data_IF_885246773446
#
_entry.id   IF_885246773446
#
_cell.length_a   1.000
_cell.length_b   1.000
_cell.length_c   1.000
_cell.angle_alpha   90.00
_cell.angle_beta   90.00
_cell.angle_gamma   90.00
#
_symmetry.space_group_name_H-M   'P 1'
#
loop_
_entity.id
_entity.type
_entity.pdbx_description
1 polymer ?
#
# COMPACT_ATOMS: atom_id res chain seq x y z
N UNK A 1 1.93 2.26 16.59
CA UNK A 1 1.30 2.95 15.76
C UNK A 1 2.22 2.59 14.53
N UNK A 2 3.78 2.67 14.74
CA UNK A 2 4.54 2.30 14.02
C UNK A 2 4.95 0.68 12.62
N UNK A 3 3.66 0.23 13.14
CA UNK A 3 3.60 -0.98 12.73
C UNK A 3 2.90 -0.79 11.39
N UNK A 4 1.97 0.16 11.14
CA UNK A 4 1.78 0.66 9.95
C UNK A 4 2.14 0.91 8.86
N UNK A 5 3.56 1.42 9.56
CA UNK A 5 4.43 1.85 8.53
C UNK A 5 5.66 1.00 8.35
N UNK A 6 5.98 0.07 9.17
CA UNK A 6 6.30 -1.45 9.17
C UNK A 6 6.14 -2.30 7.88
N UNK A 7 4.61 -2.32 7.53
CA UNK A 7 3.37 -2.87 6.75
C UNK A 7 3.79 -2.27 5.21
N UNK A 8 3.79 -0.53 5.33
CA UNK A 8 4.18 0.13 3.86
C UNK A 8 5.69 -0.55 3.99
N UNK A 9 6.69 -0.38 4.66
CA UNK A 9 7.77 -0.59 4.08
C UNK A 9 8.21 -2.27 3.73
N UNK A 10 7.03 -3.30 4.46
CA UNK A 10 7.06 -4.41 3.72
C UNK A 10 6.66 -4.56 2.08
N UNK A 11 5.64 -3.87 2.06
CA UNK A 11 4.99 -4.10 0.76
C UNK A 11 5.64 -2.87 -0.43
N UNK A 12 6.53 -1.64 -0.03
CA UNK A 12 6.89 -1.14 -1.19
C UNK A 12 8.45 -2.19 -1.32
N UNK A 13 9.08 -2.43 -0.34
CA UNK A 13 10.11 -3.71 -0.72
C UNK A 13 9.72 -4.36 -1.88
N UNK A 14 8.86 -5.03 -1.38
CA UNK A 14 8.50 -6.17 -2.36
C UNK A 14 8.05 -6.06 -3.90
N UNK A 15 7.15 -5.02 -3.97
CA UNK A 15 6.69 -4.39 -5.41
C UNK A 15 8.31 -3.98 -5.79
N UNK A 16 9.43 -3.34 -5.26
CA UNK A 16 10.30 -2.73 -5.77
C UNK A 16 11.31 -3.74 -6.40
N UNK A 17 11.39 -4.87 -5.04
CA UNK A 17 12.40 -6.14 -5.25
C UNK A 17 11.82 -7.36 -6.62
N UNK A 18 10.59 -7.24 -6.94
CA UNK A 18 9.53 -7.87 -7.91
C UNK A 18 10.23 -7.04 -9.51
N UNK A 19 10.46 -6.09 -8.99
CA UNK A 19 10.71 -4.94 -10.34
C UNK A 19 9.47 -4.19 -11.29
N UNK A 20 8.45 -4.25 -10.28
CA UNK A 20 7.26 -3.94 -10.63
C UNK A 20 6.77 -2.37 -9.78
N UNK A 21 7.62 -1.57 -9.15
CA UNK A 21 7.77 -0.16 -9.21
C UNK A 21 9.01 0.17 -8.72
N UNK A 22 9.17 1.26 -9.79
CA UNK A 22 10.44 1.96 -9.80
C UNK A 22 10.72 3.21 -9.17
N UNK A 23 11.85 3.08 -7.97
CA UNK A 23 12.01 4.04 -6.82
C UNK A 23 12.75 5.26 -7.73
N UNK A 24 12.92 5.08 -9.33
CA UNK A 24 13.18 6.51 -10.15
C UNK A 24 12.04 7.13 -10.46
N UNK A 25 12.31 8.40 -10.20
CA UNK A 25 11.33 10.00 -10.76
C UNK A 25 11.20 9.55 -11.98
N UNK A 26 9.74 9.75 -13.08
CA UNK A 26 9.93 9.87 -14.19
C UNK A 26 10.76 10.69 -14.49
N UNK A 27 11.34 11.14 -16.11
CA UNK A 27 11.72 12.74 -16.35
C UNK A 27 10.98 13.60 -16.38
N UNK A 28 9.94 13.30 -16.29
CA UNK A 28 8.60 14.67 -16.57
C UNK A 28 7.86 14.55 -15.39
N UNK A 29 6.65 15.60 -15.50
CA UNK A 29 5.71 15.98 -13.99
C UNK A 29 4.58 15.60 -14.46
N UNK A 30 4.70 14.71 -15.70
CA UNK A 30 3.54 14.83 -16.35
C UNK A 30 3.11 12.92 -15.57
N UNK A 31 1.44 12.50 -15.81
CA UNK A 31 1.07 11.45 -15.67
C UNK A 31 1.98 10.22 -16.61
N UNK A 32 1.63 8.91 -15.66
CA UNK A 32 2.75 8.01 -16.16
C UNK A 32 1.61 6.72 -15.97
N UNK A 33 1.91 6.05 -17.02
CA UNK A 33 1.03 4.72 -16.98
C UNK A 33 1.99 3.67 -16.00
N UNK A 34 2.26 3.84 -14.73
CA UNK A 34 3.15 3.47 -14.15
C UNK A 34 2.27 2.69 -12.87
N UNK A 35 0.86 3.07 -12.81
CA UNK A 35 -0.12 2.70 -12.24
C UNK A 35 -0.02 0.78 -11.83
N UNK A 36 0.00 0.13 -10.73
CA UNK A 36 -0.08 -1.17 -11.03
C UNK A 36 -0.52 -1.78 -9.34
N UNK A 37 -0.59 -2.86 -9.63
CA UNK A 37 -1.13 -4.06 -8.34
C UNK A 37 0.44 -5.18 -8.27
N UNK A 38 0.34 -5.82 -7.24
CA UNK A 38 0.90 -6.92 -6.73
C UNK A 38 0.08 -7.49 -5.74
N UNK A 39 -0.23 -9.16 -6.36
CA UNK A 39 -0.95 -9.91 -5.12
C UNK A 39 0.31 -10.49 -4.62
N UNK A 40 0.56 -10.42 -3.24
CA UNK A 40 2.14 -11.05 -2.49
C UNK A 40 1.60 -11.53 -0.83
N UNK A 41 2.88 -12.19 -0.60
CA UNK A 41 2.38 -12.72 0.83
C UNK A 41 3.86 -11.64 1.71
N UNK A 42 2.96 -10.60 2.44
CA UNK A 42 3.57 -9.44 3.05
C UNK A 42 3.43 -9.95 4.52
N UNK A 43 4.59 -10.10 4.95
CA UNK A 43 4.75 -10.67 6.48
C UNK A 43 4.10 -12.03 7.25
N UNK A 44 3.40 -12.98 6.11
CA UNK A 44 3.08 -14.10 6.71
C UNK A 44 1.42 -13.96 5.79
N UNK A 45 1.26 -13.12 5.36
CA UNK A 45 -0.22 -12.83 4.99
C UNK A 45 -0.71 -12.33 3.42
N UNK A 46 -1.26 -12.76 2.79
CA UNK A 46 -2.17 -12.72 1.74
C UNK A 46 -2.56 -11.34 1.83
N UNK A 47 -1.80 -10.75 0.85
CA UNK A 47 -1.89 -9.21 0.74
C UNK A 47 -1.96 -8.53 -1.25
N UNK A 48 -2.55 -7.44 -1.10
CA UNK A 48 -2.78 -6.78 -2.38
C UNK A 48 -1.43 -5.25 -2.07
N UNK A 49 -0.70 -5.27 -2.85
CA UNK A 49 0.13 -4.05 -2.43
C UNK A 49 -0.44 -3.52 -4.09
N UNK A 50 -0.71 -2.05 -3.80
CA UNK A 50 -1.41 -1.29 -5.27
C UNK A 50 -0.98 0.03 -4.92
N UNK A 51 -0.66 0.70 -6.36
CA UNK A 51 0.13 2.20 -6.46
C UNK A 51 -0.68 2.57 -7.97
N UNK A 52 -0.54 4.23 -7.12
CA UNK A 52 -0.98 5.02 -8.70
C UNK A 52 0.40 6.28 -8.78
N UNK A 53 0.49 6.16 -9.88
CA UNK A 53 1.60 7.50 -9.75
C UNK A 53 0.60 9.21 -9.55
N UNK A 54 0.92 9.80 -9.01
CA UNK A 54 0.16 11.01 -9.33
C UNK A 54 1.04 12.27 -10.23
N UNK A 55 1.14 12.80 -10.46
CA UNK A 55 2.14 14.03 -11.34
C UNK A 55 2.71 14.55 -10.33
N UNK A 56 4.00 15.21 -11.20
CA UNK A 56 5.13 15.65 -9.94
C UNK A 56 6.08 14.11 -8.93
N UNK A 57 6.02 13.25 -9.76
CA UNK A 57 6.74 12.21 -9.71
C UNK A 57 6.32 11.36 -7.96
N UNK A 58 5.12 11.52 -7.58
CA UNK A 58 5.10 10.69 -6.71
C UNK A 58 3.98 9.12 -7.14
N UNK A 59 4.15 9.24 -5.70
CA UNK A 59 3.41 7.23 -6.08
C UNK A 59 2.59 7.05 -4.58
N UNK A 60 1.29 7.15 -4.64
CA UNK A 60 0.33 6.82 -3.86
C UNK A 60 0.80 5.00 -3.61
N UNK A 61 0.88 4.52 -2.69
CA UNK A 61 0.97 3.20 -2.45
C UNK A 61 -0.23 2.90 -1.38
N UNK A 62 -0.74 1.78 -1.38
CA UNK A 62 -2.10 1.20 -0.60
C UNK A 62 -1.53 -0.17 -0.81
N UNK A 63 -1.75 -0.55 0.89
CA UNK A 63 -1.81 -2.05 1.09
C UNK A 63 -2.90 -2.71 2.01
N UNK A 64 -3.25 -3.75 1.51
CA UNK A 64 -4.47 -4.47 1.87
C UNK A 64 -3.84 -5.66 2.00
N UNK A 65 -3.57 -5.87 3.44
CA UNK A 65 -3.12 -6.98 4.78
C UNK A 65 -3.73 -7.98 5.17
N UNK A 66 -3.37 -9.35 4.83
CA UNK A 66 -4.83 -10.27 5.10
C UNK A 66 -6.10 -10.53 4.46
N UNK A 67 -5.52 -10.07 3.18
CA UNK A 67 -6.74 -9.53 1.64
C UNK A 67 -7.00 -11.46 1.55
N UNK A 68 -8.25 -11.55 1.27
CA UNK A 68 -9.00 -12.79 0.82
C UNK A 68 -10.21 -12.69 -0.22
N UNK A 69 -9.14 -12.75 -1.24
CA UNK A 69 -10.09 -11.98 -2.84
C UNK A 69 -11.35 -12.96 -2.67
N UNK A 70 -11.10 -13.92 -2.42
CA UNK A 70 -12.73 -15.25 -2.35
C UNK A 70 -13.95 -14.70 -1.45
N UNK A 71 -13.59 -13.78 -0.53
CA UNK A 71 -14.79 -13.37 0.82
C UNK A 71 -14.74 -11.85 0.16
N UNK A 72 -14.28 -11.26 -1.09
CA UNK A 72 -14.53 -9.68 -1.17
C UNK A 72 -15.95 -9.88 -2.23
N UNK A 73 -16.55 -8.66 -1.40
CA UNK A 73 -18.67 -8.92 -2.00
C UNK A 73 -18.02 -8.68 -3.80
N UNK A 74 -17.16 -8.05 -3.96
CA UNK A 74 -16.86 -7.67 -5.72
C UNK A 74 -16.08 -8.35 -6.17
N UNK A 75 -15.21 -9.51 -5.74
CA UNK A 75 -14.88 -10.63 -6.55
C UNK A 75 -14.59 -10.84 -7.94
N UNK A 76 -16.29 -11.58 -7.95
CA UNK A 76 -17.24 -12.48 -8.95
C UNK A 76 -17.73 -11.31 -9.81
N UNK A 77 -17.84 -9.93 -9.87
CA UNK A 77 -18.30 -9.09 -10.13
C UNK A 77 -18.22 -8.64 -11.78
N UNK A 78 -18.98 -8.03 -12.68
CA UNK A 78 -18.38 -7.98 -13.73
C UNK A 78 -18.27 -6.22 -14.11
N UNK A 79 -17.66 -6.00 -15.00
CA UNK A 79 -17.43 -4.32 -15.71
C UNK A 79 -16.81 -3.77 -14.61
N UNK A 80 -17.16 -2.40 -13.55
CA UNK A 80 -16.65 -0.83 -13.54
C UNK A 80 -17.00 -1.74 -11.62
N UNK A 81 -18.20 -2.49 -11.19
CA UNK A 81 -17.96 -3.50 -9.97
C UNK A 81 -17.29 -4.88 -9.67
N UNK A 82 -16.32 -4.96 -10.74
CA UNK A 82 -15.26 -5.90 -10.26
C UNK A 82 -14.20 -4.95 -9.66
N UNK A 83 -13.93 -5.51 -8.67
CA UNK A 83 -12.84 -5.46 -8.05
C UNK A 83 -11.13 -5.66 -9.08
N UNK A 84 -10.75 -4.34 -8.85
CA UNK A 84 -9.65 -3.73 -10.16
C UNK A 84 -8.38 -3.25 -9.40
N UNK A 85 -8.28 -3.49 -7.98
CA UNK A 85 -7.00 -3.24 -7.25
C UNK A 85 -6.59 -1.34 -7.34
N UNK A 86 -7.22 -0.64 -7.51
CA UNK A 86 -6.35 0.45 -8.38
C UNK A 86 -6.72 1.40 -7.37
N UNK A 87 -7.86 1.26 -6.28
CA UNK A 87 -8.42 2.25 -4.80
C UNK A 87 -7.34 1.60 -4.07
N UNK A 88 -7.45 3.11 -3.19
CA UNK A 88 -6.80 3.13 -2.12
C UNK A 88 -7.03 1.72 -0.51
N UNK A 89 -8.30 1.40 -1.22
CA UNK A 89 -9.21 0.23 -0.34
C UNK A 89 -9.70 -0.26 -0.99
N UNK A 90 -10.34 -1.73 -0.70
CA UNK A 90 -10.81 -2.49 -1.50
C UNK A 90 -12.20 -2.14 -1.72
N UNK A 91 -12.65 -2.66 -3.04
CA UNK A 91 -14.15 -2.15 -3.19
C UNK A 91 -15.06 -2.70 -3.18
N UNK A 92 -15.41 -2.34 -1.41
CA UNK A 92 -16.42 -2.65 -0.28
C UNK A 92 -16.57 -1.71 0.33
N UNK A 93 -18.24 -1.91 1.17
CA UNK A 93 -18.43 -0.94 2.28
C UNK A 93 -17.55 -1.39 3.41
N UNK A 94 -17.26 -1.20 4.40
CA UNK A 94 -16.55 -1.10 5.07
C UNK A 94 -16.47 -2.02 6.65
N UNK A 95 -18.28 -2.09 6.32
CA UNK A 95 -19.52 -3.23 7.31
C UNK A 95 -18.69 -4.68 6.77
N UNK A 96 -17.94 -4.66 5.56
CA UNK A 96 -17.75 -6.43 5.22
C UNK A 96 -16.56 -6.28 5.20
N UNK A 97 -15.27 -5.39 5.83
CA UNK A 97 -13.97 -5.54 5.36
C UNK A 97 -13.72 -6.55 6.82
N UNK A 98 -14.25 -6.30 7.69
CA UNK A 98 -13.89 -7.50 8.83
C UNK A 98 -13.80 -9.54 8.25
N UNK A 99 -14.54 -9.22 7.25
CA UNK A 99 -14.57 -10.80 6.52
C UNK A 99 -13.45 -10.75 5.57
N UNK A 100 -12.74 -9.83 5.12
CA UNK A 100 -12.04 -10.58 4.30
C UNK A 100 -10.62 -9.43 3.90
N UNK A 101 -10.84 -8.39 4.80
CA UNK A 101 -9.01 -7.86 4.79
C UNK A 101 -8.88 -7.45 6.19
N UNK A 102 -7.43 -7.45 6.71
CA UNK A 102 -7.25 -7.35 7.84
C UNK A 102 -6.59 -6.00 8.26
N UNK A 103 -6.40 -5.27 7.42
CA UNK A 103 -5.40 -3.86 7.27
C UNK A 103 -5.90 -3.61 5.95
N UNK A 104 -6.14 -2.03 6.14
CA UNK A 104 -5.64 -0.79 5.04
C UNK A 104 -4.92 0.09 5.45
N UNK A 105 -4.10 0.55 4.37
CA UNK A 105 -3.18 1.72 4.57
C UNK A 105 -2.68 2.13 3.01
N UNK A 106 -2.83 3.41 3.34
CA UNK A 106 -2.23 4.46 2.43
C UNK A 106 -1.15 5.48 2.27
N UNK A 107 -0.17 5.81 1.86
CA UNK A 107 0.89 6.63 2.20
C UNK A 107 1.42 7.13 0.70
N UNK A 108 2.36 8.38 0.69
CA UNK A 108 3.42 8.88 -0.35
C UNK A 108 4.29 8.44 -0.38
N UNK A 109 5.08 8.31 -1.87
CA UNK A 109 6.31 7.77 -2.07
C UNK A 109 6.52 8.93 -2.27
N UNK A 110 7.73 9.54 -1.98
CA UNK A 110 8.16 10.86 -2.63
C UNK A 110 9.73 10.14 -3.19
N UNK A 111 9.90 10.59 -4.45
CA UNK A 111 10.98 9.78 -5.63
C UNK A 111 12.19 10.56 -6.32
N UNK A 112 11.69 12.01 -6.30
CA UNK A 112 12.53 12.84 -6.87
C UNK A 112 13.72 13.36 -6.26
N UNK A 113 13.89 13.33 -4.87
CA UNK A 113 14.80 13.85 -4.11
C UNK A 113 15.41 12.69 -2.75
N UNK A 114 14.55 12.75 -2.27
CA UNK A 114 15.34 11.74 -1.07
C UNK A 114 14.45 10.67 -0.88
N UNK A 115 13.98 9.74 -1.61
CA UNK A 115 13.25 8.82 -1.99
C UNK A 115 12.77 8.13 -0.20
N UNK A 116 11.45 8.58 -0.05
CA UNK A 116 10.82 8.14 0.91
C UNK A 116 9.55 8.03 1.16
N UNK A 117 8.86 6.77 1.66
CA UNK A 117 7.49 7.52 2.55
C UNK A 117 7.33 8.48 3.29
N UNK A 118 6.48 9.32 2.98
CA UNK A 118 6.56 10.62 3.78
C UNK A 118 5.60 9.91 4.89
N UNK A 119 5.71 11.19 5.71
CA UNK A 119 5.80 11.31 7.18
C UNK A 119 6.24 10.64 7.89
N UNK A 120 5.73 10.43 9.06
CA UNK A 120 6.51 10.01 10.52
C UNK A 120 5.43 9.43 11.36
N UNK A 121 5.93 8.10 11.64
CA UNK A 121 5.13 6.75 12.60
C UNK A 121 3.76 6.79 11.96
N UNK A 122 2.58 7.27 11.89
CA UNK A 122 1.02 7.52 11.54
C UNK A 122 0.83 8.58 10.91
N UNK A 123 2.08 9.36 11.08
CA UNK A 123 1.45 11.02 10.63
C UNK A 123 1.50 10.64 9.08
N UNK A 124 0.73 11.62 8.23
CA UNK A 124 0.65 11.44 6.58
C UNK A 124 0.01 10.09 5.89
N UNK A 125 -0.12 9.05 7.17
CA UNK A 125 -0.87 8.00 6.33
C UNK A 125 -2.30 7.88 6.13
N UNK A 126 -3.16 7.29 5.33
CA UNK A 126 -4.45 7.40 4.94
C UNK A 126 -5.13 6.20 4.48
N UNK A 127 -6.78 6.38 4.85
CA UNK A 127 -7.22 5.25 4.20
C UNK A 127 -7.18 4.33 5.01
N UNK A 128 -7.06 4.17 6.36
CA UNK A 128 -6.60 3.59 7.44
C UNK A 128 -7.93 2.25 8.36
N UNK A 129 -7.66 1.21 7.59
CA UNK A 129 -8.53 0.30 8.53
C UNK A 129 -7.69 -0.66 9.59
N UNK A 130 -8.06 -1.27 10.42
CA UNK A 130 -7.94 -2.46 11.20
C UNK A 130 -8.72 -3.20 12.11
N UNK A 131 -8.93 -4.61 11.24
CA UNK A 131 -9.68 -5.40 12.01
C UNK A 131 -9.75 -5.67 13.55
N UNK A 132 -9.72 -6.00 14.01
CA UNK A 132 -10.06 -5.76 15.71
C UNK A 132 -9.33 -7.52 15.53
N UNK A 133 -8.20 -7.58 15.97
CA UNK A 133 -7.09 -8.45 16.42
C UNK A 133 -6.16 -8.54 15.67
N UNK A 134 -6.30 -7.65 14.60
CA UNK A 134 -5.04 -7.85 13.33
C UNK A 134 -3.40 -6.37 13.99
N UNK A 135 -4.53 -6.01 15.08
CA UNK A 135 -3.32 -4.43 15.89
C UNK A 135 -2.22 -5.70 16.41
N UNK A 136 -2.34 -7.26 17.38
CA UNK A 136 -1.13 -7.71 18.10
C UNK A 136 -0.89 -8.55 16.78
N UNK A 137 -0.84 -8.67 15.73
CA UNK A 137 -0.27 -9.25 14.75
C UNK A 137 0.67 -8.25 14.05
N UNK A 138 -0.01 -7.28 13.66
CA UNK A 138 1.23 -6.25 13.13
C UNK A 138 2.64 -5.86 14.19
N UNK A 139 1.91 -5.94 15.53
CA UNK A 139 3.04 -5.80 16.63
C UNK A 139 4.15 -6.73 16.63
N UNK A 140 3.75 -8.42 16.13
CA UNK A 140 4.68 -9.14 15.84
C UNK A 140 5.74 -8.45 14.58
N UNK A 141 5.46 -7.83 14.12
CA UNK A 141 5.75 -7.63 12.33
C UNK A 141 7.01 -7.18 12.76
N UNK A 142 8.79 -7.69 12.92
CA UNK A 142 10.17 -7.21 13.06
C UNK A 142 10.04 -6.02 11.88
N UNK A 143 10.82 -5.48 12.72
CA UNK A 143 11.89 -4.16 11.80
C UNK A 143 12.11 -4.37 10.81
N UNK A 144 11.38 -3.91 9.47
CA UNK A 144 11.64 -3.85 8.15
C UNK A 144 13.08 -3.07 7.52
N UNK A 145 13.81 -3.61 6.50
CA UNK A 145 14.92 -2.80 5.60
C UNK A 145 14.10 -2.10 5.03
N UNK A 146 14.11 -0.67 4.41
CA UNK A 146 13.91 -0.50 3.46
C UNK A 146 15.01 -0.52 1.89
N UNK A 147 14.39 -1.03 1.03
CA UNK A 147 15.37 -1.31 -0.04
C UNK A 147 15.07 0.08 -1.19
N UNK A 148 16.51 0.96 -0.79
CA UNK A 148 17.20 1.50 -2.11
C UNK A 148 15.90 3.19 -1.35
N UNK A 149 15.50 3.12 -0.29
CA UNK A 149 14.50 4.35 0.01
C UNK A 149 14.62 4.48 1.32
N UNK A 150 13.95 5.93 2.30
CA UNK A 150 13.88 6.02 3.62
C UNK A 150 12.57 5.70 3.73
N UNK A 151 12.30 5.21 5.05
CA UNK A 151 11.05 4.72 5.25
C UNK A 151 10.32 5.44 5.82
N UNK A 152 10.72 6.79 6.23
CA UNK A 152 10.07 8.17 6.63
C UNK A 152 10.70 9.37 6.59
N UNK A 153 10.03 10.33 5.83
CA UNK A 153 10.49 11.74 5.37
C UNK A 153 9.49 13.02 5.26
N UNK A 154 10.02 14.32 4.75
CA UNK A 154 9.07 15.13 4.82
C UNK A 154 7.73 15.07 4.09
N UNK A 155 6.73 15.06 4.25
CA UNK A 155 5.44 15.49 3.52
C UNK A 155 5.33 16.67 2.39
N UNK A 156 4.87 16.26 1.45
CA UNK A 156 4.74 17.78 0.27
C UNK A 156 2.87 17.37 0.16
N UNK A 157 2.69 18.57 -0.08
CA UNK A 157 1.55 19.12 -0.37
C UNK A 157 1.31 19.88 -1.87
#
# INVERSE_FOLDING_TARGET
MYELRKLMVLAVNEAVKQGLLSLEAPPNDGPTDEDGHLIAEIAGRPSVVNWSSISAGEVRVSVWWDYDHSKNPQANEKGDYRESFSSTQPLAKDSHYPKFVGVTVSGWLERKTARHLQGHGKEDLFDVYIRRGSKELLQQIPEPKPEGYKPEGKFFL
#
